data_IF_632646771019
#
_entry.id   IF_632646771019
#
_cell.length_a   1.000
_cell.length_b   1.000
_cell.length_c   1.000
_cell.angle_alpha   90.00
_cell.angle_beta   90.00
_cell.angle_gamma   90.00
#
_symmetry.space_group_name_H-M   'P 1'
#
loop_
_entity.id
_entity.type
_entity.pdbx_description
1 polymer ?
#
# COMPACT_ATOMS: atom_id res chain seq x y z
N UNK A 1 -10.44 23.87 25.71
CA UNK A 1 -11.30 24.02 24.97
C UNK A 1 -11.49 22.60 24.18
N UNK A 2 -12.26 21.46 24.61
CA UNK A 2 -12.32 20.00 23.74
C UNK A 2 -12.96 20.72 22.72
N UNK A 3 -11.72 20.26 21.93
CA UNK A 3 -12.47 19.73 19.87
C UNK A 3 -13.76 18.84 20.24
N UNK A 4 -15.18 19.37 19.85
CA UNK A 4 -16.23 18.48 20.26
C UNK A 4 -16.36 17.61 18.39
N UNK A 5 -16.50 16.20 18.63
CA UNK A 5 -16.28 15.39 17.63
C UNK A 5 -18.14 15.58 17.15
N UNK A 6 -17.91 14.91 15.82
CA UNK A 6 -19.62 15.43 15.09
C UNK A 6 -20.28 14.95 15.39
N UNK A 7 -21.39 15.90 15.83
CA UNK A 7 -23.02 15.19 16.71
C UNK A 7 -23.58 14.38 16.12
N UNK A 8 -23.58 13.20 16.32
CA UNK A 8 -24.48 12.10 15.60
C UNK A 8 -25.73 12.35 16.12
N UNK A 9 -26.49 12.90 15.12
CA UNK A 9 -27.57 12.90 14.90
C UNK A 9 -28.90 12.05 14.09
N UNK A 10 -28.04 10.75 14.17
CA UNK A 10 -29.19 9.59 14.21
C UNK A 10 -29.20 8.43 14.75
N UNK A 11 -30.12 8.63 15.91
CA UNK A 11 -30.36 7.53 17.01
C UNK A 11 -31.18 6.61 15.95
N UNK A 12 -30.74 5.42 15.57
CA UNK A 12 -31.27 4.55 14.83
C UNK A 12 -30.49 3.38 14.70
N UNK A 13 -29.69 3.29 13.80
CA UNK A 13 -29.20 2.01 13.05
C UNK A 13 -27.52 1.92 13.25
N UNK A 14 -26.79 1.42 14.41
CA UNK A 14 -25.55 1.23 14.46
C UNK A 14 -24.29 0.95 13.74
N UNK A 15 -24.97 0.14 12.44
CA UNK A 15 -24.39 -0.73 11.65
C UNK A 15 -23.81 0.41 10.26
N UNK A 16 -25.03 1.53 9.91
CA UNK A 16 -25.31 2.42 9.23
C UNK A 16 -24.16 3.47 9.46
N UNK A 17 -24.02 3.49 11.08
CA UNK A 17 -23.48 5.15 11.27
C UNK A 17 -21.60 4.48 11.22
N UNK A 18 -21.45 3.43 11.43
CA UNK A 18 -20.01 2.30 11.31
C UNK A 18 -19.54 2.66 9.68
N UNK A 19 -20.70 1.99 8.50
CA UNK A 19 -20.37 2.46 7.47
C UNK A 19 -19.68 4.04 7.38
N UNK A 20 -20.46 5.03 7.58
CA UNK A 20 -20.32 6.24 7.28
C UNK A 20 -19.15 6.69 8.32
N UNK A 21 -18.90 5.80 8.93
CA UNK A 21 -17.40 6.75 9.72
C UNK A 21 -16.05 5.51 9.29
N UNK A 22 -16.47 4.35 8.31
CA UNK A 22 -15.37 4.33 7.48
C UNK A 22 -14.58 4.47 6.96
N UNK A 23 -12.91 4.48 7.06
CA UNK A 23 -12.32 5.75 6.72
C UNK A 23 -11.27 4.97 6.34
N UNK A 24 -10.43 5.57 4.69
CA UNK A 24 -9.57 4.49 3.84
C UNK A 24 -8.32 4.04 5.06
N UNK A 25 -7.84 4.55 6.19
CA UNK A 25 -6.80 3.84 7.19
C UNK A 25 -7.21 2.43 7.30
N UNK A 26 -8.20 2.07 7.46
CA UNK A 26 -8.07 0.68 7.83
C UNK A 26 -7.76 -0.23 6.90
N UNK A 27 -7.39 0.15 5.60
CA UNK A 27 -6.57 -0.79 4.73
C UNK A 27 -5.29 -1.60 5.08
N UNK A 28 -4.63 -0.35 6.21
CA UNK A 28 -3.33 -0.11 6.90
C UNK A 28 -3.74 -1.63 7.60
N UNK A 29 -4.71 -2.26 7.89
CA UNK A 29 -4.82 -3.41 8.92
C UNK A 29 -4.68 -4.48 7.66
N UNK A 30 -5.01 -4.71 6.29
CA UNK A 30 -5.13 -5.54 5.36
C UNK A 30 -3.36 -5.12 5.04
N UNK A 31 -2.71 -3.96 5.02
CA UNK A 31 -1.32 -4.22 4.69
C UNK A 31 -0.62 -5.08 5.76
N UNK A 32 -0.27 -4.65 6.82
CA UNK A 32 -0.19 -5.25 7.58
C UNK A 32 -0.37 -6.80 7.78
N UNK A 33 -1.01 -7.57 7.17
CA UNK A 33 -1.62 -9.02 7.46
C UNK A 33 -0.65 -9.72 6.14
N UNK A 34 -0.73 -8.85 5.23
CA UNK A 34 -0.33 -9.23 3.70
C UNK A 34 1.23 -9.37 4.05
N UNK A 35 1.65 -8.00 4.85
CA UNK A 35 3.26 -7.97 5.08
C UNK A 35 3.87 -9.54 5.98
N UNK A 36 2.79 -9.72 7.17
CA UNK A 36 2.82 -10.73 7.76
C UNK A 36 3.11 -12.20 7.11
N UNK A 37 2.14 -12.28 5.97
CA UNK A 37 2.36 -13.25 4.86
C UNK A 37 3.66 -13.59 4.59
N UNK A 38 3.92 -12.02 3.89
CA UNK A 38 5.06 -12.35 2.86
C UNK A 38 6.28 -12.86 3.99
N UNK A 39 6.09 -12.50 5.06
CA UNK A 39 7.24 -12.56 6.03
C UNK A 39 7.35 -14.07 6.65
N UNK A 40 6.43 -14.88 6.45
CA UNK A 40 6.56 -16.05 7.28
C UNK A 40 6.67 -16.70 5.62
N UNK A 41 6.44 -16.64 4.65
CA UNK A 41 6.55 -17.84 3.47
C UNK A 41 8.19 -17.72 3.21
N UNK A 42 8.14 -15.99 3.31
CA UNK A 42 10.15 -15.36 2.55
C UNK A 42 11.31 -16.02 4.39
N UNK A 43 10.83 -16.24 5.34
CA UNK A 43 11.18 -16.85 6.62
C UNK A 43 13.07 -17.84 6.25
N UNK A 44 13.72 -17.56 6.14
CA UNK A 44 14.90 -17.85 6.12
C UNK A 44 15.61 -18.88 6.67
N UNK A 45 15.27 -18.95 8.14
CA UNK A 45 15.66 -20.35 8.92
C UNK A 45 14.58 -21.56 9.19
N UNK A 46 15.20 -22.05 8.17
CA UNK A 46 14.56 -23.41 8.55
C UNK A 46 14.27 -24.24 10.33
N UNK A 47 12.92 -23.59 11.15
CA UNK A 47 12.91 -24.20 12.69
C UNK A 47 12.49 -25.90 11.48
N UNK A 48 13.21 -26.34 12.62
CA UNK A 48 13.00 -27.60 12.39
C UNK A 48 11.72 -28.15 12.38
N UNK A 49 11.47 -29.46 11.06
CA UNK A 49 10.70 -29.53 10.35
C UNK A 49 8.81 -28.60 10.63
N UNK A 50 9.77 -27.37 10.29
CA UNK A 50 8.73 -26.00 10.63
C UNK A 50 7.87 -25.01 9.03
N UNK A 51 8.88 -25.58 7.98
CA UNK A 51 8.44 -25.10 6.57
C UNK A 51 7.02 -25.23 6.22
N UNK A 52 6.08 -26.50 6.83
CA UNK A 52 5.05 -26.73 6.73
C UNK A 52 3.78 -25.71 7.30
N UNK A 53 4.19 -25.84 8.62
CA UNK A 53 3.54 -25.09 9.86
C UNK A 53 3.25 -23.59 9.44
N UNK A 54 4.36 -23.35 8.90
CA UNK A 54 4.54 -21.58 8.75
C UNK A 54 3.69 -21.41 7.50
N UNK A 55 4.38 -22.07 6.53
CA UNK A 55 3.59 -22.03 5.40
C UNK A 55 1.85 -22.01 5.09
N UNK A 56 1.53 -22.71 6.06
CA UNK A 56 -0.11 -22.87 6.07
C UNK A 56 -0.35 -21.75 7.00
N UNK A 57 0.38 -21.16 8.21
CA UNK A 57 -0.37 -19.95 8.88
C UNK A 57 -0.20 -18.61 8.23
N UNK A 58 1.14 -18.62 7.07
CA UNK A 58 1.16 -17.70 5.75
C UNK A 58 -0.13 -17.43 5.09
N UNK A 59 -0.93 -18.97 4.62
CA UNK A 59 -2.02 -19.31 3.88
C UNK A 59 -3.13 -18.48 4.34
N UNK A 60 -3.52 -18.90 6.35
CA UNK A 60 -3.86 -18.52 6.84
C UNK A 60 -4.45 -17.14 6.84
N UNK A 61 -2.82 -16.03 6.85
CA UNK A 61 -2.95 -14.98 6.76
C UNK A 61 -2.86 -14.23 5.48
N UNK A 62 -2.54 -14.54 4.59
CA UNK A 62 -3.33 -14.63 3.01
C UNK A 62 -5.10 -14.12 2.49
N UNK A 63 -5.28 -15.62 3.08
CA UNK A 63 -6.62 -15.37 3.06
C UNK A 63 -7.76 -14.80 4.22
N UNK A 64 -7.40 -13.97 5.41
CA UNK A 64 -7.59 -13.08 6.32
C UNK A 64 -7.19 -11.43 5.56
N UNK A 65 -6.46 -11.76 4.49
CA UNK A 65 -6.09 -10.21 3.76
C UNK A 65 -7.04 -10.10 2.99
N UNK A 66 -7.43 -11.19 2.07
CA UNK A 66 -8.66 -11.20 0.95
C UNK A 66 -9.81 -11.30 1.36
N UNK A 67 -10.28 -11.42 2.67
CA UNK A 67 -11.60 -11.58 3.17
C UNK A 67 -11.71 -9.98 3.88
N UNK A 68 -10.58 -9.44 4.34
CA UNK A 68 -10.53 -8.15 5.04
C UNK A 68 -10.61 -6.99 3.93
N UNK A 69 -10.09 -7.41 3.11
CA UNK A 69 -9.96 -6.63 1.67
C UNK A 69 -11.37 -5.91 1.05
N UNK A 70 -11.90 -7.33 0.91
CA UNK A 70 -13.27 -7.56 0.34
C UNK A 70 -14.27 -6.74 0.75
N UNK A 71 -14.42 -7.18 2.24
CA UNK A 71 -14.71 -6.20 3.21
C UNK A 71 -14.99 -4.87 3.53
N UNK A 72 -13.76 -4.29 3.37
CA UNK A 72 -13.62 -2.73 3.60
C UNK A 72 -13.79 -2.34 2.20
N UNK A 73 -13.15 -2.84 1.22
CA UNK A 73 -13.69 -2.40 0.05
C UNK A 73 -15.33 -2.24 -0.07
N UNK A 74 -16.00 -3.58 -0.03
CA UNK A 74 -17.61 -3.41 0.39
C UNK A 74 -18.14 -2.18 1.15
N UNK A 75 -17.56 -2.03 1.89
CA UNK A 75 -17.77 -1.18 3.25
C UNK A 75 -17.77 0.67 2.23
N UNK A 76 -16.48 0.74 1.68
CA UNK A 76 -16.03 1.65 0.92
C UNK A 76 -17.20 2.06 -0.29
N UNK A 77 -17.09 1.02 -0.96
CA UNK A 77 -18.07 1.37 -1.74
C UNK A 77 -19.57 1.71 -1.48
N UNK A 78 -20.07 1.36 -0.34
CA UNK A 78 -21.37 1.67 0.17
C UNK A 78 -21.19 2.92 0.67
N UNK A 79 -20.19 3.44 1.12
CA UNK A 79 -19.97 4.67 1.89
C UNK A 79 -20.29 5.60 0.37
N UNK A 80 -19.50 5.55 -0.27
CA UNK A 80 -19.62 6.48 -1.64
C UNK A 80 -20.61 6.47 -2.61
N UNK A 81 -21.68 5.27 -2.62
CA UNK A 81 -22.69 5.24 -3.15
C UNK A 81 -23.39 5.72 -2.87
N UNK A 82 -23.65 5.62 -1.34
CA UNK A 82 -24.61 6.55 -0.39
C UNK A 82 -24.27 7.82 -0.21
N UNK A 83 -23.24 8.17 -0.22
CA UNK A 83 -22.88 9.77 -0.04
C UNK A 83 -21.51 9.77 -0.73
N UNK A 84 -22.03 10.86 -1.88
CA UNK A 84 -21.07 10.54 -3.15
C UNK A 84 -19.96 12.24 -2.52
N UNK A 85 -20.74 12.52 -1.58
CA UNK A 85 -20.66 14.07 -1.07
C UNK A 85 -18.65 14.01 -0.01
N UNK A 86 -19.02 12.69 0.47
CA UNK A 86 -18.19 12.04 1.09
C UNK A 86 -16.72 11.65 0.61
N UNK A 87 -17.11 11.16 -0.98
CA UNK A 87 -15.74 11.30 -1.58
C UNK A 87 -14.88 12.28 -1.70
N UNK A 88 -15.50 13.47 -1.76
CA UNK A 88 -15.04 14.83 -2.33
C UNK A 88 -14.28 15.48 -1.22
N UNK A 89 -15.17 15.06 0.26
CA UNK A 89 -14.51 15.80 1.33
C UNK A 89 -13.26 14.78 1.73
N UNK A 90 -13.36 13.10 1.45
CA UNK A 90 -11.79 12.72 1.44
C UNK A 90 -10.82 13.07 0.94
N UNK A 91 -11.38 13.69 -0.60
CA UNK A 91 -10.02 13.88 -1.35
C UNK A 91 -9.21 15.04 -0.75
N UNK A 92 -10.39 15.87 -0.40
CA UNK A 92 -10.15 17.60 -0.17
C UNK A 92 -9.56 17.53 1.46
N UNK A 93 -9.50 16.51 2.29
CA UNK A 93 -9.42 16.62 3.69
C UNK A 93 -7.82 16.20 3.59
N UNK A 94 -6.70 16.58 4.30
CA UNK A 94 -5.59 16.64 4.61
C UNK A 94 -5.64 15.96 6.09
N UNK A 95 -5.33 15.16 6.95
CA UNK A 95 -4.50 14.08 6.27
C UNK A 95 -5.46 12.46 5.64
N UNK A 96 -6.79 12.25 5.55
CA UNK A 96 -7.41 11.53 5.57
C UNK A 96 -6.97 10.78 3.96
N UNK A 97 -6.92 11.88 3.04
CA UNK A 97 -6.68 11.27 1.66
C UNK A 97 -5.38 10.83 1.60
N UNK A 98 -4.36 10.74 2.40
CA UNK A 98 -2.93 10.02 2.30
C UNK A 98 -3.43 8.43 2.29
N UNK A 99 -4.63 8.39 2.83
CA UNK A 99 -4.40 6.93 3.53
C UNK A 99 -5.31 6.51 2.17
N UNK A 100 -5.65 6.48 1.00
CA UNK A 100 -6.07 6.07 -0.24
C UNK A 100 -4.94 5.23 -0.77
N UNK A 101 -3.88 5.59 -0.67
CA UNK A 101 -2.55 5.22 -0.75
C UNK A 101 -2.64 3.65 -0.32
N UNK A 102 -3.16 3.54 0.93
CA UNK A 102 -3.06 2.33 1.29
C UNK A 102 -3.65 1.03 0.77
N UNK A 103 -5.31 1.56 -0.58
CA UNK A 103 -5.73 0.60 -0.79
C UNK A 103 -4.83 -0.23 -2.29
N UNK A 104 -4.36 0.44 -3.07
CA UNK A 104 -3.09 -0.35 -3.82
C UNK A 104 -2.32 -1.25 -3.25
N UNK A 105 -1.50 -0.89 -2.11
CA UNK A 105 -0.64 -1.41 -1.71
C UNK A 105 -1.22 -2.61 -0.99
N UNK A 106 -2.60 -2.67 -0.53
CA UNK A 106 -3.01 -3.81 0.16
C UNK A 106 -3.55 -4.85 -1.11
N UNK A 107 -4.02 -4.39 -2.12
CA UNK A 107 -4.29 -5.04 -3.74
C UNK A 107 -2.71 -5.93 -3.88
N UNK A 108 -1.58 -5.29 -3.61
CA UNK A 108 -0.14 -5.36 -3.93
C UNK A 108 0.21 -6.74 -3.60
N UNK A 109 -0.41 -6.95 -1.76
CA UNK A 109 0.07 -7.53 -0.68
C UNK A 109 -0.65 -9.01 -1.51
N UNK A 110 -2.07 -9.17 -2.14
CA UNK A 110 -2.47 -10.02 -2.55
C UNK A 110 -2.54 -10.61 -3.47
N UNK A 111 -1.79 -10.04 -4.45
CA UNK A 111 -1.03 -9.94 -6.06
C UNK A 111 0.22 -10.98 -5.65
N UNK A 112 1.19 -11.18 -4.38
CA UNK A 112 2.20 -11.18 -4.50
C UNK A 112 1.69 -12.77 -4.02
N UNK A 113 0.63 -12.98 -3.08
CA UNK A 113 0.43 -14.07 -2.29
C UNK A 113 -0.09 -15.27 -3.29
N UNK A 114 -1.29 -14.42 -4.21
CA UNK A 114 -1.40 -15.44 -5.47
C UNK A 114 -0.21 -16.10 -5.74
N UNK A 115 0.70 -15.20 -6.31
CA UNK A 115 2.29 -16.08 -6.75
C UNK A 115 2.77 -17.12 -5.57
N UNK A 116 3.11 -16.61 -3.94
CA UNK A 116 3.73 -17.20 -3.58
C UNK A 116 2.55 -19.24 -3.05
N UNK A 117 1.51 -19.20 -3.44
CA UNK A 117 0.89 -20.47 -2.94
C UNK A 117 0.19 -20.79 -4.69
N UNK A 118 0.03 -19.97 -5.28
CA UNK A 118 -0.32 -20.89 -6.58
C UNK A 118 0.49 -21.05 -8.17
N UNK A 119 1.66 -20.82 -7.92
CA UNK A 119 2.36 -20.49 -9.28
C UNK A 119 2.77 -21.62 -9.80
N UNK A 120 2.24 -23.05 -9.24
CA UNK A 120 2.12 -24.15 -10.46
C UNK A 120 1.07 -23.93 -11.03
N UNK A 121 -0.16 -23.15 -11.04
CA UNK A 121 -0.96 -22.58 -12.11
C UNK A 121 -0.59 -21.66 -13.23
N UNK A 122 -0.55 -21.59 -14.50
CA UNK A 122 -0.51 -21.00 -15.29
C UNK A 122 -1.75 -19.68 -15.33
N UNK A 123 -2.74 -20.12 -15.39
CA UNK A 123 -3.82 -19.19 -14.91
C UNK A 123 -3.45 -18.21 -13.34
N UNK A 124 -3.29 -18.52 -12.10
CA UNK A 124 -2.53 -18.21 -10.98
C UNK A 124 -2.06 -16.58 -11.72
N UNK A 125 -0.46 -16.92 -12.47
CA UNK A 125 0.26 -16.24 -12.97
C UNK A 125 -0.09 -15.25 -13.84
N UNK A 126 -1.83 -15.35 -15.03
CA UNK A 126 -2.15 -14.37 -16.03
C UNK A 126 -3.10 -13.46 -14.94
N UNK A 127 -3.51 -14.27 -13.68
CA UNK A 127 -4.22 -13.35 -12.48
C UNK A 127 -3.37 -11.88 -11.99
N UNK A 128 -2.59 -12.68 -11.62
CA UNK A 128 -1.57 -11.96 -10.84
C UNK A 128 -0.98 -10.74 -11.71
N UNK A 129 -1.13 -11.06 -13.06
CA UNK A 129 -0.62 -10.29 -14.11
C UNK A 129 -1.54 -9.18 -14.20
N UNK A 130 -3.11 -9.27 -14.66
CA UNK A 130 -4.17 -8.62 -14.76
C UNK A 130 -3.91 -7.57 -13.69
N UNK A 131 -4.27 -8.30 -12.41
CA UNK A 131 -3.90 -7.58 -10.75
C UNK A 131 -2.93 -6.58 -10.95
N UNK A 132 -1.88 -6.78 -11.13
CA UNK A 132 -0.60 -5.89 -11.57
C UNK A 132 -1.01 -4.88 -11.99
N UNK A 133 -1.39 -4.87 -13.74
CA UNK A 133 -1.70 -3.80 -13.94
C UNK A 133 -2.93 -2.82 -13.38
N UNK A 134 -3.66 -2.96 -12.89
CA UNK A 134 -4.67 -2.33 -12.12
C UNK A 134 -4.12 -2.14 -10.36
N UNK A 135 -3.18 -2.36 -9.90
CA UNK A 135 -2.00 -2.22 -8.91
C UNK A 135 -1.98 -0.50 -9.30
N UNK A 136 -0.69 -0.90 -10.50
CA UNK A 136 -0.34 0.25 -11.34
C UNK A 136 -1.13 1.46 -11.91
N UNK A 137 -2.19 0.71 -12.60
CA UNK A 137 -3.04 2.51 -12.54
C UNK A 137 -3.55 3.01 -11.44
N UNK A 138 -3.93 2.05 -10.19
CA UNK A 138 -4.01 2.85 -8.93
C UNK A 138 -2.94 3.35 -7.99
N UNK A 139 -1.92 2.80 -8.12
CA UNK A 139 -0.53 3.40 -8.02
C UNK A 139 -0.73 5.00 -8.52
N UNK A 140 -0.49 4.95 -9.66
CA UNK A 140 -0.31 6.42 -10.57
C UNK A 140 -1.39 7.10 -10.11
N UNK A 141 -2.60 6.61 -10.23
CA UNK A 141 -4.17 7.35 -9.76
C UNK A 141 -3.47 7.99 -8.09
N UNK A 142 -3.32 7.26 -7.26
CA UNK A 142 -2.68 7.84 -6.17
C UNK A 142 -1.64 8.79 -6.01
N UNK A 143 -0.75 8.86 -6.60
CA UNK A 143 0.69 9.39 -6.44
C UNK A 143 1.03 10.52 -7.34
N UNK A 144 0.43 10.41 -8.63
CA UNK A 144 -0.01 11.84 -9.07
C UNK A 144 -1.18 12.36 -9.06
N UNK A 145 -2.38 11.65 -8.98
CA UNK A 145 -3.68 12.46 -8.74
C UNK A 145 -4.03 13.23 -7.23
N UNK A 146 -3.60 12.46 -6.49
CA UNK A 146 -3.28 13.21 -4.95
C UNK A 146 -2.62 14.45 -4.99
N UNK A 147 -1.60 13.90 -5.74
CA UNK A 147 -0.50 15.07 -5.37
C UNK A 147 -0.91 16.39 -6.30
N UNK A 148 -1.31 16.05 -7.60
CA UNK A 148 -2.19 17.14 -8.23
C UNK A 148 -3.14 17.80 -7.25
N UNK A 149 -4.21 17.22 -6.88
CA UNK A 149 -5.47 17.54 -6.17
C UNK A 149 -5.21 18.42 -5.14
N UNK A 150 -4.03 18.33 -4.16
CA UNK A 150 -3.61 18.35 -3.19
C UNK A 150 -2.68 19.89 -3.58
N UNK A 151 -2.10 19.85 -4.42
CA UNK A 151 -1.15 21.44 -4.93
C UNK A 151 -2.36 22.20 -5.44
N UNK A 152 -3.69 21.51 -6.10
CA UNK A 152 -4.57 22.22 -6.83
C UNK A 152 -5.47 23.34 -5.56
N UNK A 153 -5.31 22.60 -4.76
CA UNK A 153 -7.23 22.65 -4.13
C UNK A 153 -6.90 22.69 -2.39
N UNK A 154 -5.43 22.39 -2.12
CA UNK A 154 -5.49 22.46 -0.53
C UNK A 154 -5.15 23.54 -0.04
N UNK A 155 -5.09 24.55 1.18
CA UNK A 155 -4.86 25.17 1.60
C UNK A 155 -3.03 25.77 1.77
N UNK A 156 -2.10 26.62 2.17
CA UNK A 156 -1.12 26.63 2.17
C UNK A 156 -0.47 25.89 3.34
N UNK A 157 0.25 25.06 3.74
CA UNK A 157 0.45 24.17 4.24
C UNK A 157 1.91 25.16 4.52
N UNK A 158 1.63 24.73 6.35
CA UNK A 158 3.17 25.00 6.90
C UNK A 158 4.28 24.18 7.03
N UNK A 159 5.41 24.03 7.24
CA UNK A 159 6.58 23.19 7.58
C UNK A 159 5.74 22.66 8.80
N UNK A 160 5.94 23.11 9.75
CA UNK A 160 5.36 22.36 11.09
C UNK A 160 4.19 21.00 11.01
N UNK A 161 3.35 21.77 9.85
CA UNK A 161 2.28 19.83 9.46
C UNK A 161 2.50 19.26 8.57
N UNK A 162 3.94 18.97 8.08
CA UNK A 162 4.94 17.79 7.51
C UNK A 162 4.79 16.87 8.06
N UNK A 163 4.18 15.31 8.22
CA UNK A 163 3.83 14.66 8.36
C UNK A 163 4.57 13.69 8.47
N UNK A 164 5.04 12.48 8.65
CA UNK A 164 5.35 10.99 8.10
C UNK A 164 4.24 10.54 6.99
N UNK A 165 2.84 10.88 7.36
CA UNK A 165 1.58 10.58 6.51
C UNK A 165 1.92 10.66 5.01
N UNK A 166 2.55 11.95 5.04
CA UNK A 166 2.93 12.18 3.41
C UNK A 166 3.70 11.14 2.30
N UNK A 167 4.65 10.47 2.81
CA UNK A 167 4.93 9.37 2.58
C UNK A 167 3.74 8.11 1.98
N UNK A 168 3.01 8.39 2.78
CA UNK A 168 1.81 7.54 2.23
C UNK A 168 1.33 7.78 0.99
N UNK A 169 1.48 8.91 0.33
CA UNK A 169 0.96 9.33 -1.33
C UNK A 169 2.05 9.10 -2.29
N UNK A 170 3.37 8.69 -1.68
CA UNK A 170 4.58 8.02 -2.57
C UNK A 170 4.50 6.76 -2.47
N UNK A 171 4.77 6.07 -1.78
CA UNK A 171 4.89 4.52 -1.14
C UNK A 171 4.45 3.65 -1.97
N UNK A 172 2.76 3.79 -2.05
CA UNK A 172 2.07 2.90 -3.34
C UNK A 172 2.86 2.12 -4.86
N UNK A 173 3.92 3.44 -5.03
CA UNK A 173 4.74 3.30 -6.41
C UNK A 173 5.74 2.16 -5.97
N UNK A 174 6.29 2.70 -4.84
CA UNK A 174 7.77 1.32 -4.35
C UNK A 174 7.32 0.15 -4.44
N UNK A 175 5.66 0.10 -3.26
CA UNK A 175 5.56 -1.57 -3.13
C UNK A 175 4.90 -1.87 -4.51
N UNK A 176 4.45 -1.36 -5.21
CA UNK A 176 3.79 -2.14 -6.69
C UNK A 176 5.08 -2.22 -7.41
N UNK A 177 6.08 -1.74 -7.35
CA UNK A 177 7.61 -2.13 -7.92
C UNK A 177 8.21 -3.37 -7.33
N UNK A 178 7.92 -3.57 -6.00
CA UNK A 178 8.02 -4.96 -5.35
C UNK A 178 7.27 -5.85 -5.41
N UNK A 179 6.22 -5.99 -5.32
CA UNK A 179 5.17 -6.98 -6.21
C UNK A 179 5.43 -7.00 -7.39
N UNK A 180 5.77 -6.20 -8.57
CA UNK A 180 6.12 -6.05 -9.78
C UNK A 180 7.18 -7.37 -10.25
N UNK A 181 8.99 -6.80 -8.94
CA UNK A 181 9.83 -7.94 -9.08
C UNK A 181 9.51 -8.94 -8.51
N UNK A 182 8.79 -9.37 -7.45
CA UNK A 182 8.08 -10.59 -7.03
C UNK A 182 8.07 -11.40 -8.35
N UNK A 183 7.32 -11.17 -9.15
CA UNK A 183 6.01 -11.87 -10.26
C UNK A 183 6.39 -11.81 -11.12
N UNK A 184 8.33 -11.62 -11.47
CA UNK A 184 8.96 -11.53 -12.54
C UNK A 184 9.66 -12.94 -13.11
N UNK A 185 9.63 -13.99 -12.06
CA UNK A 185 10.51 -15.31 -12.41
C UNK A 185 9.30 -16.36 -12.81
N UNK A 186 8.44 -15.87 -12.28
CA UNK A 186 7.15 -16.89 -12.31
C UNK A 186 6.26 -16.23 -13.87
N UNK A 187 6.15 -14.78 -14.04
CA UNK A 187 6.25 -14.86 -15.72
C UNK A 187 6.95 -15.30 -16.76
N UNK A 188 8.43 -15.13 -16.15
CA UNK A 188 9.39 -15.54 -17.13
C UNK A 188 8.81 -17.33 -17.79
N UNK A 189 8.62 -17.35 -16.60
CA UNK A 189 8.21 -19.19 -16.74
C UNK A 189 6.69 -19.42 -17.76
N UNK A 190 6.14 -18.22 -17.60
CA UNK A 190 4.96 -18.25 -19.11
C UNK A 190 5.18 -17.57 -19.79
N UNK A 191 5.26 -16.76 -20.09
CA UNK A 191 6.24 -15.43 -21.29
C UNK A 191 7.41 -14.65 -20.85
N UNK A 192 8.37 -14.55 -21.86
CA UNK A 192 9.77 -13.96 -21.02
C UNK A 192 8.91 -12.13 -21.74
N UNK A 193 8.53 -12.17 -22.49
CA UNK A 193 8.28 -10.90 -23.34
C UNK A 193 7.41 -10.12 -21.71
N UNK A 194 6.41 -10.75 -21.48
CA UNK A 194 5.27 -10.49 -20.41
C UNK A 194 6.29 -10.02 -18.92
N UNK A 195 7.35 -10.62 -18.58
CA UNK A 195 8.36 -10.97 -17.65
C UNK A 195 9.20 -9.47 -17.81
N UNK A 196 9.61 -9.02 -19.28
CA UNK A 196 10.46 -7.64 -19.26
C UNK A 196 9.29 -6.78 -19.46
N UNK A 197 8.17 -6.45 -19.91
CA UNK A 197 7.39 -5.59 -19.74
C UNK A 197 7.19 -5.09 -17.84
N UNK A 198 7.01 -6.43 -17.39
CA UNK A 198 6.77 -6.18 -16.09
C UNK A 198 8.28 -5.47 -15.09
N UNK A 199 8.83 -5.98 -15.47
CA UNK A 199 10.36 -5.13 -15.13
C UNK A 199 10.73 -3.82 -15.44
N UNK A 200 10.65 -3.38 -16.23
CA UNK A 200 10.87 -2.03 -17.16
C UNK A 200 9.81 -1.10 -16.32
N UNK A 201 8.55 -1.51 -16.26
CA UNK A 201 7.81 -0.66 -15.55
C UNK A 201 7.88 -0.59 -14.10
N UNK A 202 8.32 -1.76 -13.13
CA UNK A 202 8.77 -2.05 -11.80
C UNK A 202 9.74 -1.06 -11.36
N UNK A 203 10.71 -0.97 -12.49
CA UNK A 203 12.05 -0.36 -12.60
C UNK A 203 11.35 1.32 -12.47
N UNK A 204 10.51 1.59 -13.77
CA UNK A 204 10.35 2.75 -13.68
C UNK A 204 9.46 3.51 -12.18
N UNK A 205 8.57 2.71 -12.30
CA UNK A 205 7.35 3.18 -10.91
C UNK A 205 8.52 3.02 -9.47
N UNK A 206 9.51 2.42 -9.44
CA UNK A 206 10.29 2.17 -8.38
C UNK A 206 11.17 4.11 -8.41
N UNK A 207 11.78 4.35 -9.45
CA UNK A 207 12.47 5.53 -9.87
C UNK A 207 12.06 6.47 -9.37
N UNK A 208 10.82 6.82 -10.01
CA UNK A 208 9.95 7.31 -9.44
C UNK A 208 9.09 8.09 -7.89
N UNK A 209 9.09 6.46 -7.45
CA UNK A 209 8.85 6.23 -5.76
C UNK A 209 9.77 6.89 -4.76
N UNK A 210 10.63 6.45 -5.39
CA UNK A 210 12.38 6.80 -4.78
C UNK A 210 12.61 8.11 -4.64
N UNK A 211 12.58 9.13 -5.99
CA UNK A 211 12.97 10.25 -6.30
C UNK A 211 11.99 11.09 -5.02
N UNK A 212 10.08 10.65 -5.37
CA UNK A 212 9.62 11.41 -4.21
C UNK A 212 9.78 11.22 -2.58
N UNK A 213 9.97 9.87 -2.68
CA UNK A 213 10.23 9.75 -1.03
C UNK A 213 11.22 10.70 -0.42
N UNK A 214 12.47 10.50 -1.53
CA UNK A 214 13.96 11.11 -0.90
C UNK A 214 13.40 12.85 -0.73
N UNK A 215 12.42 13.22 -1.60
CA UNK A 215 12.40 14.86 -1.20
C UNK A 215 11.31 15.42 -0.50
N UNK A 216 10.26 14.00 0.00
CA UNK A 216 9.19 14.10 1.21
C UNK A 216 10.67 13.97 2.39
N UNK A 217 11.35 12.69 2.48
CA UNK A 217 11.92 12.42 3.93
C UNK A 217 13.16 13.68 4.19
N UNK A 218 13.45 14.31 2.97
CA UNK A 218 14.57 15.45 3.49
C UNK A 218 13.76 16.38 3.65
N UNK A 219 12.47 17.08 3.73
CA UNK A 219 11.32 18.00 4.62
C UNK A 219 11.55 17.32 5.57
N UNK A 220 10.74 16.21 6.03
CA UNK A 220 9.97 15.70 6.71
C UNK A 220 11.61 15.35 7.83
N UNK A 221 12.86 15.40 7.48
CA UNK A 221 13.80 15.12 8.54
C UNK A 221 14.45 16.38 9.22
N UNK A 222 14.66 17.69 8.62
CA UNK A 222 14.69 18.89 8.72
C UNK A 222 13.34 19.04 9.33
N UNK A 223 12.19 19.36 9.62
CA UNK A 223 11.12 19.21 10.15
C UNK A 223 11.00 18.08 11.86
N UNK A 224 11.66 17.05 11.65
CA UNK A 224 11.72 16.85 12.81
C UNK A 224 13.05 17.38 13.86
N UNK A 225 14.13 17.99 12.94
CA UNK A 225 15.80 18.62 13.57
C UNK A 225 14.65 20.00 14.28
N UNK A 226 14.12 20.71 13.64
CA UNK A 226 13.49 21.96 13.58
C UNK A 226 12.55 22.32 14.84
N UNK A 227 11.77 21.40 14.46
CA UNK A 227 10.42 21.35 15.87
C UNK A 227 10.44 20.07 16.72
N UNK A 228 9.58 20.22 17.65
CA UNK A 228 9.11 18.66 18.47
C UNK A 228 8.56 18.21 18.08
N UNK A 229 8.53 16.53 18.44
CA UNK A 229 8.66 15.40 18.01
C UNK A 229 6.37 15.77 17.59
N UNK A 230 5.84 14.58 16.52
CA UNK A 230 4.59 14.88 16.55
C UNK A 230 3.82 14.71 17.76
N UNK A 231 2.46 15.09 17.64
CA UNK A 231 1.66 15.22 18.42
C UNK A 231 1.34 13.18 18.85
N UNK A 232 1.11 13.27 19.99
CA UNK A 232 0.88 11.72 20.42
C UNK A 232 0.39 10.75 19.08
N UNK A 233 -0.97 10.98 18.87
CA UNK A 233 -1.75 10.49 17.73
C UNK A 233 -0.96 9.95 16.09
N UNK A 234 0.10 10.76 16.16
CA UNK A 234 0.73 10.66 14.56
C UNK A 234 2.37 10.09 14.97
N UNK A 235 2.38 9.61 16.61
CA UNK A 235 3.85 9.42 16.57
C UNK A 235 4.16 7.71 15.89
N UNK A 236 3.03 7.18 15.70
CA UNK A 236 3.23 5.85 14.84
C UNK A 236 3.49 6.16 13.31
N UNK A 237 3.54 7.32 13.08
CA UNK A 237 3.51 7.25 11.25
C UNK A 237 5.54 8.12 11.36
N UNK A 238 5.99 8.25 12.46
CA UNK A 238 6.84 8.29 12.47
C UNK A 238 8.11 6.87 12.38
N UNK A 239 7.40 5.61 12.22
CA UNK A 239 8.07 4.68 11.42
C UNK A 239 7.44 4.75 9.99
N UNK A 240 6.89 5.40 9.54
CA UNK A 240 6.89 5.17 8.01
C UNK A 240 7.74 4.91 7.06
N UNK A 241 8.76 6.00 7.02
CA UNK A 241 10.19 5.91 6.50
C UNK A 241 10.59 4.70 6.48
N UNK A 242 10.56 3.39 6.72
CA UNK A 242 11.16 2.55 7.38
C UNK A 242 10.67 1.72 6.07
N UNK A 243 9.42 1.91 5.57
CA UNK A 243 8.65 1.43 5.10
C UNK A 243 9.06 1.07 3.70
N UNK A 244 9.25 2.64 2.90
CA UNK A 244 9.78 3.17 1.49
C UNK A 244 11.24 2.73 1.23
N UNK A 245 11.88 2.84 2.34
CA UNK A 245 12.95 2.64 1.75
C UNK A 245 13.56 0.72 2.23
N UNK A 246 12.68 0.23 2.81
CA UNK A 246 13.21 -1.36 2.83
C UNK A 246 12.37 -2.10 1.89
N UNK A 247 10.75 -1.68 1.39
CA UNK A 247 10.31 -2.22 -0.11
C UNK A 247 11.13 -1.56 -1.04
N UNK A 248 11.99 -0.77 -1.01
CA UNK A 248 12.52 -0.13 -2.18
C UNK A 248 14.04 -0.50 -2.38
N UNK A 249 14.80 -1.02 -1.48
CA UNK A 249 15.73 -2.48 -1.33
C UNK A 249 15.56 -3.36 -1.90
N UNK A 250 14.52 -4.13 -1.08
CA UNK A 250 13.92 -5.28 -1.96
C UNK A 250 13.41 -5.78 -3.23
N UNK A 251 12.55 -4.63 -3.55
CA UNK A 251 12.35 -4.46 -5.13
C UNK A 251 13.29 -4.55 -6.13
N UNK A 252 14.58 -3.07 -6.13
CA UNK A 252 15.47 -3.24 -6.94
C UNK A 252 16.59 -4.66 -6.64
N UNK A 253 16.76 -5.11 -5.38
CA UNK A 253 17.68 -6.06 -5.32
C UNK A 253 16.87 -7.51 -6.10
N UNK A 254 15.49 -8.00 -5.98
CA UNK A 254 14.75 -9.04 -6.72
C UNK A 254 15.04 -8.57 -8.10
N UNK A 255 15.21 -7.40 -8.51
CA UNK A 255 15.13 -6.93 -10.17
C UNK A 255 16.38 -7.42 -10.69
N UNK A 256 17.47 -7.08 -9.87
CA UNK A 256 18.92 -7.38 -10.08
C UNK A 256 18.94 -8.61 -9.92
N UNK A 257 18.41 -9.43 -9.27
CA UNK A 257 18.85 -11.48 -9.26
C UNK A 257 18.34 -11.57 -10.30
N UNK A 258 16.93 -10.98 -10.89
CA UNK A 258 15.87 -11.69 -12.45
C UNK A 258 16.98 -11.29 -13.12
N UNK A 259 17.94 -10.27 -13.46
CA UNK A 259 18.36 -9.90 -14.29
C UNK A 259 19.83 -10.47 -14.21
N UNK A 260 20.24 -10.83 -13.55
CA UNK A 260 21.86 -11.64 -13.53
C UNK A 260 21.31 -13.28 -14.24
N UNK A 261 20.48 -13.45 -14.27
CA UNK A 261 20.12 -14.89 -14.81
C UNK A 261 20.31 -14.78 -16.13
N UNK A 262 20.16 -13.59 -16.56
CA UNK A 262 20.44 -13.11 -17.87
C UNK A 262 21.24 -12.58 -18.81
N UNK A 263 22.67 -12.29 -17.82
CA UNK A 263 23.67 -12.19 -18.34
C UNK A 263 25.14 -13.10 -18.04
#
# INVERSE_FOLDING_TARGET
MGVAGPKSWVTGWHWRERILNFEPSWFTICMGTGVVQQMLVNFPYPVGGGTWWMRNLAYCFWILDIVLFGLFTAMLAVRYISHPELLKKNLMEFPACSYLGAIPIALDTIIVGIVSFYDYRTSARWVAFAFYWVAVALTLLVSFGLLTLQTLSQKQHSISDVAGLWLMTSVPLIVTAAAGSTLLPYLDAASQRAAIVVLVVSFLLWSLGMCQVHLILAVYFWRLISHKLPPQQLLASCFLPLAPLGQGAYAIQQMSIFLANYL
#
